data_IF_188087549296
#
_entry.id   IF_188087549296
#
_cell.length_a   1.000
_cell.length_b   1.000
_cell.length_c   1.000
_cell.angle_alpha   90.00
_cell.angle_beta   90.00
_cell.angle_gamma   90.00
#
_symmetry.space_group_name_H-M   'P 1'
#
loop_
_entity.id
_entity.type
_entity.pdbx_description
1 polymer ?
#
# COMPACT_ATOMS: atom_id res chain seq x y z
N UNK A 1 -9.50 -11.15 16.11
CA UNK A 1 -8.41 -10.09 16.97
C UNK A 1 -7.93 -8.82 15.45
N UNK A 2 -8.78 -7.76 15.04
CA UNK A 2 -8.07 -6.92 14.34
C UNK A 2 -6.40 -6.65 14.52
N UNK A 3 -5.67 -6.77 14.18
CA UNK A 3 -4.41 -6.39 14.18
C UNK A 3 -3.96 -4.77 13.92
N UNK A 4 -3.87 -4.69 15.06
CA UNK A 4 -3.99 -2.94 14.87
C UNK A 4 -2.45 -2.47 15.12
N UNK A 5 -2.33 -2.15 13.70
CA UNK A 5 -0.68 -1.57 13.24
C UNK A 5 -0.34 -0.37 13.99
N UNK A 6 0.72 -0.41 14.55
CA UNK A 6 0.35 0.47 15.27
C UNK A 6 1.93 2.15 14.50
N UNK A 7 1.63 2.85 14.83
CA UNK A 7 2.48 4.19 14.31
C UNK A 7 3.94 3.70 14.15
N UNK A 8 4.77 2.88 15.34
CA UNK A 8 6.22 2.44 15.21
C UNK A 8 6.19 1.41 14.21
N UNK A 9 5.13 0.76 14.11
CA UNK A 9 5.28 -0.63 13.23
C UNK A 9 5.41 0.00 11.80
N UNK A 10 4.87 1.05 11.26
CA UNK A 10 4.89 1.77 9.88
C UNK A 10 6.15 2.63 9.67
N UNK A 11 6.44 3.69 10.77
CA UNK A 11 8.05 3.89 10.58
C UNK A 11 9.02 2.77 10.81
N UNK A 12 8.81 1.51 10.83
CA UNK A 12 10.03 0.51 11.02
C UNK A 12 10.10 0.33 9.69
N UNK A 13 8.48 -0.25 9.06
CA UNK A 13 8.45 -0.14 7.85
C UNK A 13 8.98 0.63 6.49
N UNK A 14 8.71 1.53 6.78
CA UNK A 14 9.35 2.73 5.62
C UNK A 14 10.62 2.97 6.02
N UNK A 15 11.60 3.21 7.42
CA UNK A 15 12.83 2.72 6.94
C UNK A 15 13.59 1.54 6.55
N UNK A 16 12.94 0.09 6.98
CA UNK A 16 13.69 -0.91 6.45
C UNK A 16 13.57 -1.01 4.75
N UNK A 17 12.28 -0.86 4.27
CA UNK A 17 12.44 -0.43 2.73
C UNK A 17 13.57 1.05 2.49
N UNK A 18 13.19 1.65 3.00
CA UNK A 18 14.22 3.04 3.04
C UNK A 18 15.68 2.48 2.51
N UNK A 19 16.48 1.72 3.82
CA UNK A 19 17.69 1.42 3.95
C UNK A 19 17.69 0.08 2.41
N UNK A 20 16.78 -0.66 2.43
CA UNK A 20 16.47 -2.16 1.39
C UNK A 20 16.78 -0.90 0.05
N UNK A 21 16.23 -0.03 -0.11
CA UNK A 21 16.05 0.86 -1.67
C UNK A 21 17.44 1.05 -1.44
N UNK A 22 18.22 1.68 -0.89
CA UNK A 22 19.78 2.29 -0.90
C UNK A 22 20.74 0.95 -0.90
N UNK A 23 20.81 0.62 -0.04
CA UNK A 23 21.33 -1.17 -0.50
C UNK A 23 21.17 -2.09 -1.38
N UNK A 24 19.90 -1.38 -2.22
CA UNK A 24 19.83 -2.00 -3.95
C UNK A 24 20.64 -1.70 -4.96
N UNK A 25 20.64 -0.17 -4.71
CA UNK A 25 21.14 1.01 -5.33
C UNK A 25 22.70 0.48 -5.36
N UNK A 26 23.19 0.32 -4.12
CA UNK A 26 24.91 0.71 -3.86
C UNK A 26 24.95 -0.78 -4.71
N UNK A 27 24.59 -1.69 -4.52
CA UNK A 27 24.80 -3.11 -5.04
C UNK A 27 24.45 -3.05 -6.29
N UNK A 28 23.51 -2.25 -7.41
CA UNK A 28 23.43 -2.13 -8.65
C UNK A 28 24.83 -1.29 -9.34
N UNK A 29 25.21 -0.75 -8.59
CA UNK A 29 26.81 0.53 -8.64
C UNK A 29 27.59 -0.57 -8.65
N UNK A 30 27.66 -1.35 -7.49
CA UNK A 30 28.75 -2.54 -7.48
C UNK A 30 29.47 -3.25 -8.54
N UNK A 31 27.57 -4.26 -9.13
CA UNK A 31 27.67 -4.58 -10.02
C UNK A 31 28.10 -4.13 -11.55
N UNK A 32 27.89 -2.67 -11.72
CA UNK A 32 28.52 -2.10 -12.92
C UNK A 32 29.38 -1.71 -12.98
N UNK A 33 30.08 -1.12 -11.85
CA UNK A 33 31.45 -0.63 -12.07
C UNK A 33 32.29 -1.96 -11.60
N UNK A 34 32.26 -3.02 -10.98
CA UNK A 34 33.02 -3.69 -10.68
C UNK A 34 32.96 -5.17 -11.42
N UNK A 35 32.11 -5.55 -11.39
CA UNK A 35 31.22 -6.76 -12.08
C UNK A 35 31.43 -6.49 -13.63
N UNK A 36 31.54 -5.51 -14.47
CA UNK A 36 31.38 -5.06 -15.58
C UNK A 36 30.10 -5.26 -16.54
N UNK A 37 29.04 -5.23 -15.52
CA UNK A 37 27.59 -6.10 -15.70
C UNK A 37 27.43 -5.02 -17.28
N UNK A 38 26.68 -5.44 -18.15
CA UNK A 38 25.97 -4.82 -19.35
C UNK A 38 24.99 -3.83 -19.10
N UNK A 39 23.92 -4.53 -18.17
CA UNK A 39 23.03 -3.67 -18.15
C UNK A 39 22.79 -3.11 -16.57
N UNK A 40 22.04 -1.83 -15.88
CA UNK A 40 22.20 -1.42 -14.82
C UNK A 40 21.06 -1.42 -14.60
N UNK A 41 20.69 -2.54 -13.57
CA UNK A 41 19.39 -3.08 -12.99
C UNK A 41 19.60 -2.54 -11.73
N UNK A 42 17.83 -2.23 -11.75
CA UNK A 42 17.09 -1.26 -10.87
C UNK A 42 16.15 -1.62 -10.59
N UNK A 43 15.73 -2.81 -11.01
CA UNK A 43 14.56 -3.56 -10.73
C UNK A 43 13.88 -3.48 -9.04
N UNK A 44 15.00 -4.07 -7.95
CA UNK A 44 14.85 -4.13 -7.07
C UNK A 44 14.63 -2.70 -5.80
N UNK A 45 15.70 -1.61 -6.64
CA UNK A 45 15.73 -0.76 -5.96
C UNK A 45 14.21 0.41 -6.24
N UNK A 46 13.58 0.52 -7.71
CA UNK A 46 11.75 0.69 -7.80
C UNK A 46 10.71 -0.37 -6.94
N UNK A 47 11.50 -1.40 -6.44
CA UNK A 47 10.37 -2.73 -5.35
C UNK A 47 10.48 -2.09 -4.23
N UNK A 48 11.55 -1.68 -3.28
CA UNK A 48 12.13 -0.95 -2.24
C UNK A 48 11.28 0.45 -2.41
N UNK A 49 11.62 1.48 -3.31
CA UNK A 49 10.94 2.31 -3.13
C UNK A 49 9.15 2.40 -3.21
N UNK A 50 8.68 1.86 -4.42
CA UNK A 50 7.61 1.49 -4.14
C UNK A 50 7.00 1.30 -3.00
N UNK A 51 7.52 0.14 -2.27
CA UNK A 51 7.20 -0.41 -0.91
C UNK A 51 7.09 0.83 -0.06
N UNK A 52 8.27 1.40 0.46
CA UNK A 52 8.97 2.84 1.00
C UNK A 52 7.54 3.58 0.99
N UNK A 53 7.04 3.97 -0.60
CA UNK A 53 5.76 4.81 -0.56
C UNK A 53 4.30 4.18 0.33
N UNK A 54 4.24 3.03 -0.22
CA UNK A 54 3.24 2.48 0.64
C UNK A 54 3.07 2.51 2.34
N UNK A 55 4.62 2.34 2.55
CA UNK A 55 4.38 2.77 4.05
C UNK A 55 4.33 4.16 4.53
N UNK A 56 4.64 5.02 3.79
CA UNK A 56 4.32 6.54 3.67
C UNK A 56 3.21 6.81 3.90
N UNK A 57 2.59 6.73 2.68
CA UNK A 57 1.52 6.94 2.67
C UNK A 57 0.05 6.00 3.39
N UNK A 58 0.43 5.46 4.15
CA UNK A 58 -0.63 3.97 4.66
C UNK A 58 -1.62 4.41 5.03
N UNK A 59 -1.23 5.73 6.18
CA UNK A 59 -2.76 6.53 6.72
C UNK A 59 -3.78 6.66 5.98
N UNK A 60 -3.08 7.64 4.68
CA UNK A 60 -4.04 8.24 3.51
C UNK A 60 -4.52 7.07 2.41
N UNK A 61 -4.17 5.98 2.12
CA UNK A 61 -4.88 4.39 1.94
C UNK A 61 -5.83 4.54 2.28
N UNK A 62 -5.68 3.75 3.40
CA UNK A 62 -6.55 3.23 5.09
C UNK A 62 -7.59 4.55 4.80
N UNK A 63 -7.36 5.58 4.69
CA UNK A 63 -8.51 6.53 5.01
C UNK A 63 -9.38 6.21 3.68
N UNK A 64 -8.69 6.24 2.59
CA UNK A 64 -9.49 5.96 1.10
C UNK A 64 -10.34 4.73 1.30
N UNK A 65 -10.07 3.66 1.60
CA UNK A 65 -10.42 2.40 2.05
C UNK A 65 -11.28 2.45 2.91
N UNK A 66 -11.71 2.70 3.98
CA UNK A 66 -12.60 3.36 5.12
C UNK A 66 -13.64 4.40 4.03
N UNK A 67 -13.29 5.19 3.49
CA UNK A 67 -14.20 6.05 2.80
C UNK A 67 -15.05 4.83 1.94
N UNK A 68 -14.43 4.66 1.21
CA UNK A 68 -15.33 3.33 -0.06
C UNK A 68 -15.65 2.62 0.52
N UNK A 69 -15.47 1.79 2.14
CA UNK A 69 -16.03 0.93 2.57
C UNK A 69 -17.56 1.67 3.61
N UNK A 70 -17.96 3.03 3.52
CA UNK A 70 -18.93 3.50 4.12
C UNK A 70 -19.63 3.69 2.91
N UNK A 71 -19.15 4.29 1.64
CA UNK A 71 -20.26 4.35 0.53
C UNK A 71 -20.63 3.49 0.37
N UNK A 72 -20.55 2.36 0.34
CA UNK A 72 -20.39 0.92 -0.29
C UNK A 72 -21.85 0.10 1.09
N UNK A 73 -21.52 0.10 2.48
CA UNK A 73 -22.48 0.19 3.55
C UNK A 73 -23.71 1.07 3.27
N UNK A 74 -23.24 2.73 2.69
CA UNK A 74 -24.87 3.54 2.48
C UNK A 74 -25.37 2.99 1.16
N UNK A 75 -24.75 2.36 0.11
CA UNK A 75 -25.78 2.07 -0.47
C UNK A 75 -26.48 0.83 -0.74
N UNK A 76 -25.61 -0.08 -0.03
CA UNK A 76 -26.53 -1.35 0.01
C UNK A 76 -27.55 -0.82 0.76
N UNK A 77 -27.36 -0.08 2.14
CA UNK A 77 -28.45 0.01 2.46
C UNK A 77 -30.00 0.82 1.82
N UNK A 78 -29.18 2.02 1.41
CA UNK A 78 -30.75 2.22 0.24
C UNK A 78 -31.42 1.31 -0.63
N UNK A 79 -30.38 0.05 -0.95
CA UNK A 79 -31.24 -0.81 -2.11
C UNK A 79 -32.04 -1.86 -1.28
N UNK A 80 -31.73 -2.17 0.11
CA UNK A 80 -32.22 -2.75 1.19
C UNK A 80 -33.40 -2.13 1.72
N UNK A 81 -33.49 -1.18 2.05
CA UNK A 81 -34.32 0.13 1.99
C UNK A 81 -35.42 0.10 0.69
N UNK A 82 -35.34 0.15 -0.92
CA UNK A 82 -35.97 0.21 -1.38
C UNK A 82 -36.68 -0.94 -1.59
N UNK A 83 -36.34 -2.20 -1.47
CA UNK A 83 -36.94 -3.78 -1.65
C UNK A 83 -38.31 -3.59 -0.40
N UNK A 84 -37.59 -2.97 0.78
CA UNK A 84 -38.60 -3.58 1.83
C UNK A 84 -39.55 -2.68 1.39
N UNK A 85 -39.57 -1.12 1.12
CA UNK A 85 -40.70 -0.86 0.46
C UNK A 85 -41.46 -1.14 -0.72
N UNK A 86 -41.21 -1.95 -1.44
CA UNK A 86 -41.47 -2.14 -2.43
C UNK A 86 -42.24 -3.53 -2.22
N UNK A 87 -41.67 -4.39 -1.26
CA UNK A 87 -42.33 -5.53 -0.71
C UNK A 87 -43.78 -5.29 0.16
N UNK A 88 -43.51 -3.86 0.63
CA UNK A 88 -44.95 -3.47 1.44
C UNK A 88 -46.00 -2.85 0.80
N UNK A 89 -45.56 -2.78 -0.53
CA UNK A 89 -46.99 -2.19 -1.42
C UNK A 89 -47.61 -3.67 -2.39
N UNK A 90 -47.27 -4.09 -2.65
CA UNK A 90 -48.03 -5.67 -2.98
C UNK A 90 -48.56 -6.73 -2.28
#
# INVERSE_FOLDING_TARGET
MKLKIRDKDIQFIYYFFATMMVISMVAACYKKFFQHADQFDLSAFYTFFVMMLFARFYYAIQYVLEKIEQINRRERQRQLDFEAKTKTRS
#
